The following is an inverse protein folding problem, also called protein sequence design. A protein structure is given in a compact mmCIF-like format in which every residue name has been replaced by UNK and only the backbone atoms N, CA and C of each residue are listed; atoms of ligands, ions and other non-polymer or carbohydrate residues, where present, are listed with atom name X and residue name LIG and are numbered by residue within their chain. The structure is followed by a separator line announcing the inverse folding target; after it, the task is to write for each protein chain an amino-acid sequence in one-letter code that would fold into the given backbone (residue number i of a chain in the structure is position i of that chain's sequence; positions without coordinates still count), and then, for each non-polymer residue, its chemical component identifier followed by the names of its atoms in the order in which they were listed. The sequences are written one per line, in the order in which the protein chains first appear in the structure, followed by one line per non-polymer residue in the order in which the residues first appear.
data_IF_902145468964
#
_entry.id   IF_902145468964
#
_cell.length_a   1.000
_cell.length_b   1.000
_cell.length_c   1.000
_cell.angle_alpha   90.00
_cell.angle_beta   90.00
_cell.angle_gamma   90.00
#
_symmetry.space_group_name_H-M   'P 1'
#
loop_
_entity.id
_entity.type
_entity.pdbx_description
1 polymer ?
#
# COMPACT_ATOMS: atom_id res chain seq x y z
N UNK A 1 -51.51 39.55 -22.26
CA UNK A 1 -49.99 40.41 -22.10
C UNK A 1 -49.31 40.64 -20.90
N UNK A 2 -48.06 40.53 -20.83
CA UNK A 2 -47.53 40.66 -19.21
C UNK A 2 -47.01 41.69 -19.93
N UNK A 3 -46.96 42.51 -19.26
CA UNK A 3 -46.07 43.95 -18.95
C UNK A 3 -44.35 43.67 -18.87
N UNK A 4 -43.46 44.54 -19.64
CA UNK A 4 -42.33 44.19 -19.60
C UNK A 4 -42.20 44.78 -18.03
N UNK A 5 -41.06 44.11 -17.55
CA UNK A 5 -40.48 44.60 -15.64
C UNK A 5 -39.48 45.88 -15.96
N UNK A 6 -39.81 46.47 -15.29
CA UNK A 6 -38.87 48.03 -15.33
C UNK A 6 -37.61 47.98 -15.36
N UNK A 7 -36.86 46.81 -15.38
CA UNK A 7 -35.56 47.00 -15.79
C UNK A 7 -35.01 45.79 -17.55
N UNK A 8 -35.60 46.25 -18.02
CA UNK A 8 -35.64 45.26 -19.50
C UNK A 8 -35.11 46.66 -20.12
N UNK A 9 -34.85 47.45 -19.85
CA UNK A 9 -34.49 48.78 -20.88
C UNK A 9 -32.97 49.48 -19.92
N UNK A 10 -32.75 49.21 -18.86
CA UNK A 10 -31.55 49.60 -17.94
C UNK A 10 -29.95 49.59 -18.72
N UNK A 11 -29.23 50.58 -18.62
CA UNK A 11 -28.41 50.46 -19.42
C UNK A 11 -27.10 50.11 -18.35
N UNK A 12 -27.35 50.03 -17.14
CA UNK A 12 -26.35 49.22 -16.05
C UNK A 12 -25.92 47.82 -16.92
N UNK A 13 -26.36 47.32 -17.32
CA UNK A 13 -25.68 46.00 -17.74
C UNK A 13 -25.46 46.08 -19.69
N UNK A 14 -24.91 47.05 -19.89
CA UNK A 14 -25.13 47.06 -21.49
C UNK A 14 -23.78 48.15 -21.94
N UNK A 15 -23.11 48.50 -21.09
CA UNK A 15 -21.84 49.36 -21.59
C UNK A 15 -20.50 48.89 -20.68
N UNK A 16 -19.36 48.55 -21.75
CA UNK A 16 -18.43 48.29 -21.30
C UNK A 16 -17.05 47.01 -21.98
N UNK A 17 -18.06 45.80 -22.49
CA UNK A 17 -16.94 44.78 -22.88
C UNK A 17 -16.98 44.99 -24.31
N UNK A 18 -15.84 45.54 -24.74
CA UNK A 18 -15.16 44.87 -25.76
C UNK A 18 -14.85 43.92 -26.14
N UNK A 19 -15.62 42.68 -26.78
CA UNK A 19 -15.48 41.98 -27.28
C UNK A 19 -14.38 41.53 -28.06
N UNK A 20 -13.62 41.26 -27.62
CA UNK A 20 -11.98 40.97 -28.26
C UNK A 20 -12.53 39.39 -29.26
N UNK A 21 -12.60 39.68 -29.69
CA UNK A 21 -12.62 38.36 -31.14
C UNK A 21 -11.26 37.67 -31.41
N UNK A 22 -10.71 37.77 -29.94
CA UNK A 22 -9.65 36.32 -30.19
C UNK A 22 -9.85 35.64 -30.28
N UNK A 23 -9.89 34.12 -30.43
CA UNK A 23 -10.04 33.00 -30.38
C UNK A 23 -9.19 32.85 -28.75
N UNK A 24 -9.98 31.96 -28.05
CA UNK A 24 -9.91 31.24 -26.71
C UNK A 24 -8.47 30.91 -27.55
N UNK A 25 -7.04 31.47 -26.62
CA UNK A 25 -5.91 30.91 -26.77
C UNK A 25 -5.85 29.63 -26.05
N UNK A 26 -5.69 28.33 -26.55
CA UNK A 26 -6.11 27.25 -25.53
C UNK A 26 -5.08 27.18 -24.28
N UNK A 27 -5.17 27.51 -22.97
CA UNK A 27 -4.06 27.86 -22.33
C UNK A 27 -3.35 26.63 -22.42
N UNK A 28 -1.71 27.56 -22.83
CA UNK A 28 -0.82 26.98 -23.03
C UNK A 28 0.11 26.12 -21.24
N UNK A 29 -1.06 25.71 -20.87
CA UNK A 29 -0.35 24.61 -20.30
C UNK A 29 0.60 24.37 -19.78
N UNK A 30 1.40 24.88 -18.40
CA UNK A 30 3.22 23.54 -18.67
C UNK A 30 2.85 22.04 -18.70
N UNK A 31 1.79 21.74 -18.65
CA UNK A 31 1.47 20.16 -19.13
C UNK A 31 2.48 19.91 -20.45
N UNK A 32 2.46 20.42 -21.30
CA UNK A 32 2.79 20.31 -22.85
C UNK A 32 4.49 20.58 -22.60
N UNK A 33 5.17 20.94 -21.97
CA UNK A 33 6.69 21.36 -21.89
C UNK A 33 7.32 20.17 -21.73
N UNK A 34 7.00 19.28 -20.61
CA UNK A 34 7.09 18.01 -19.81
C UNK A 34 7.00 16.69 -21.47
N UNK A 35 6.04 16.87 -21.86
CA UNK A 35 6.08 15.83 -22.74
C UNK A 35 6.59 15.72 -23.80
N UNK A 36 6.53 17.58 -24.74
CA UNK A 36 7.25 17.82 -25.76
C UNK A 36 9.12 17.41 -25.54
N UNK A 37 9.35 17.75 -24.12
CA UNK A 37 10.80 17.40 -24.23
C UNK A 37 11.35 16.02 -24.22
N UNK A 38 10.13 15.20 -23.29
CA UNK A 38 10.36 14.18 -23.49
C UNK A 38 10.65 13.32 -25.27
N UNK A 39 9.47 13.63 -25.52
CA UNK A 39 9.29 12.96 -27.34
C UNK A 39 10.50 13.61 -28.11
N UNK A 40 10.92 14.80 -27.66
CA UNK A 40 12.38 15.09 -28.26
C UNK A 40 13.19 14.70 -27.51
N UNK A 41 13.94 14.61 -26.72
CA UNK A 41 15.03 13.94 -25.99
C UNK A 41 15.19 12.22 -25.58
N UNK A 42 14.34 11.70 -25.23
CA UNK A 42 13.54 10.31 -24.89
C UNK A 42 14.17 10.02 -23.48
N UNK A 43 14.31 11.52 -23.01
CA UNK A 43 14.73 11.52 -21.50
C UNK A 43 13.56 12.35 -20.77
N UNK A 44 12.77 11.41 -19.50
CA UNK A 44 11.65 12.34 -18.84
C UNK A 44 12.72 13.49 -18.09
N UNK A 45 12.21 14.65 -18.30
CA UNK A 45 12.58 15.96 -17.12
C UNK A 45 11.68 16.15 -15.94
N UNK A 46 11.42 15.16 -15.12
CA UNK A 46 10.95 15.13 -13.64
C UNK A 46 10.90 16.26 -13.06
N UNK A 47 11.40 17.15 -13.70
CA UNK A 47 11.20 18.89 -12.51
C UNK A 47 10.40 19.73 -13.22
N UNK A 48 10.13 19.44 -14.73
CA UNK A 48 8.93 20.00 -15.52
C UNK A 48 8.03 19.44 -15.16
N UNK A 49 8.15 18.10 -14.70
CA UNK A 49 6.58 17.21 -14.95
C UNK A 49 5.20 18.02 -13.83
N UNK A 50 4.21 17.80 -14.31
CA UNK A 50 3.26 18.14 -13.72
C UNK A 50 2.59 17.37 -12.75
N UNK A 51 2.17 17.68 -11.69
CA UNK A 51 2.27 17.00 -10.11
C UNK A 51 0.89 15.37 -10.11
N UNK A 52 0.04 16.04 -11.52
CA UNK A 52 -0.43 14.45 -11.70
C UNK A 52 0.44 13.24 -12.07
N UNK A 53 0.94 13.90 -13.24
CA UNK A 53 2.22 12.87 -13.92
C UNK A 53 2.97 12.10 -12.72
N UNK A 54 3.84 12.81 -11.63
CA UNK A 54 4.60 12.64 -10.55
C UNK A 54 3.89 11.91 -10.14
N UNK A 55 2.06 12.29 -9.14
CA UNK A 55 1.59 11.47 -8.56
C UNK A 55 1.09 9.61 -8.89
N UNK A 56 0.83 9.45 -10.62
CA UNK A 56 0.45 8.74 -10.84
C UNK A 56 1.69 7.91 -10.76
N UNK A 57 2.78 8.25 -11.53
CA UNK A 57 4.29 7.46 -11.51
C UNK A 57 4.53 6.95 -10.10
N UNK A 58 4.12 7.61 -9.47
CA UNK A 58 4.66 7.31 -7.77
C UNK A 58 3.59 6.28 -7.39
N UNK A 59 2.80 6.38 -7.61
CA UNK A 59 1.65 5.36 -7.41
C UNK A 59 1.68 4.18 -7.67
N UNK A 60 2.03 4.02 -9.57
CA UNK A 60 2.35 2.76 -9.97
C UNK A 60 4.00 2.65 -9.58
N UNK A 61 4.98 3.25 -9.47
CA UNK A 61 5.80 2.94 -8.68
C UNK A 61 6.05 1.88 -7.33
N UNK A 62 5.25 2.65 -6.57
CA UNK A 62 5.04 2.06 -5.05
C UNK A 62 4.41 0.76 -4.85
N UNK A 63 3.47 0.17 -6.18
CA UNK A 63 2.50 -0.79 -6.47
C UNK A 63 3.72 -1.84 -6.93
N UNK A 64 4.59 -1.31 -8.10
CA UNK A 64 5.56 -2.36 -8.23
C UNK A 64 6.58 -2.67 -7.11
N UNK A 65 6.82 -1.60 -6.61
CA UNK A 65 7.78 -1.57 -5.22
C UNK A 65 7.60 -2.80 -4.28
N UNK A 66 5.86 -2.68 -3.90
CA UNK A 66 5.04 -3.27 -2.89
C UNK A 66 5.26 -4.80 -3.57
N UNK A 67 5.29 -5.58 -4.89
CA UNK A 67 5.18 -6.89 -5.10
C UNK A 67 5.84 -7.64 -4.55
N UNK A 68 7.28 -7.52 -4.78
CA UNK A 68 8.33 -8.35 -4.07
C UNK A 68 8.52 -8.57 -2.86
N UNK A 69 7.77 -7.64 -2.08
CA UNK A 69 8.06 -7.39 -0.46
C UNK A 69 6.58 -8.77 -0.03
N UNK A 70 5.37 -8.39 -0.72
CA UNK A 70 4.26 -8.88 -0.20
C UNK A 70 4.35 -10.18 -0.75
N UNK A 71 5.01 -10.70 -2.33
CA UNK A 71 5.30 -12.25 -2.42
C UNK A 71 6.08 -12.60 -1.56
N UNK A 72 7.33 -11.94 -1.05
CA UNK A 72 8.62 -12.93 0.18
C UNK A 72 7.82 -13.27 1.08
N UNK A 73 6.93 -12.14 1.82
CA UNK A 73 6.38 -12.16 3.24
C UNK A 73 5.13 -13.25 3.14
N UNK A 74 4.20 -13.27 1.45
CA UNK A 74 2.87 -14.28 1.32
C UNK A 74 3.69 -15.43 1.28
N UNK A 75 4.73 -15.93 0.48
CA UNK A 75 5.37 -16.90 0.19
C UNK A 75 5.73 -18.02 2.09
N UNK A 76 6.49 -17.05 2.74
CA UNK A 76 6.70 -17.64 4.02
C UNK A 76 5.66 -17.77 4.95
N UNK A 77 4.90 -16.95 5.18
CA UNK A 77 3.13 -17.30 5.58
C UNK A 77 2.47 -18.26 4.79
N UNK A 78 2.66 -18.65 3.31
CA UNK A 78 1.79 -19.49 2.92
C UNK A 78 2.72 -21.04 3.34
N UNK A 79 3.84 -21.15 3.67
CA UNK A 79 5.06 -22.01 4.24
C UNK A 79 4.39 -22.23 5.29
N UNK A 80 4.48 -21.68 6.67
CA UNK A 80 3.92 -21.40 7.81
C UNK A 80 2.68 -22.24 8.23
N UNK A 81 1.73 -21.84 7.04
CA UNK A 81 0.25 -22.24 7.19
C UNK A 81 0.16 -23.78 6.55
N UNK A 82 1.03 -24.09 5.69
CA UNK A 82 1.18 -25.45 5.10
C UNK A 82 2.16 -26.42 6.61
N UNK A 83 3.04 -25.67 7.41
CA UNK A 83 3.74 -26.47 8.63
C UNK A 83 5.37 -27.01 8.03
N UNK A 84 5.39 -26.08 6.70
CA UNK A 84 6.69 -26.25 6.22
C UNK A 84 7.82 -25.26 6.45
N UNK A 85 7.22 -24.75 7.93
CA UNK A 85 8.41 -23.29 8.55
C UNK A 85 7.68 -23.26 9.83
N UNK A 86 8.57 -22.37 10.79
CA UNK A 86 7.91 -22.25 12.01
C UNK A 86 8.54 -20.96 11.97
N UNK A 87 7.84 -20.23 13.09
CA UNK A 87 8.27 -18.39 13.25
C UNK A 87 9.23 -18.69 14.56
N UNK A 88 10.52 -17.68 14.27
CA UNK A 88 11.27 -18.02 15.53
C UNK A 88 10.95 -16.84 16.85
N UNK A 89 10.95 -17.60 17.57
CA UNK A 89 10.72 -17.75 19.24
C UNK A 89 11.53 -16.05 19.77
N UNK A 90 11.17 -15.35 20.26
CA UNK A 90 12.03 -14.41 20.84
C UNK A 90 12.95 -14.79 21.90
N UNK A 91 14.46 -14.32 21.58
CA UNK A 91 15.18 -15.24 22.89
C UNK A 91 15.82 -14.26 23.63
N UNK A 92 15.13 -12.52 23.81
CA UNK A 92 16.16 -11.93 24.16
C UNK A 92 15.66 -10.37 24.03
N UNK A 93 16.07 -9.73 24.77
CA UNK A 93 15.91 -8.40 24.76
C UNK A 93 17.14 -7.24 24.74
N UNK A 94 17.20 -6.37 23.45
CA UNK A 94 18.16 -5.48 23.68
C UNK A 94 18.34 -4.44 25.05
N UNK A 95 19.29 -4.66 25.83
CA UNK A 95 19.25 -3.70 27.06
C UNK A 95 20.36 -2.41 26.50
N UNK A 96 20.15 -1.28 27.24
CA UNK A 96 20.99 -0.10 26.67
C UNK A 96 22.29 -0.42 26.99
N UNK A 97 22.72 -0.04 26.17
CA UNK A 97 24.09 -0.44 25.55
C UNK A 97 24.79 -1.63 25.11
N UNK A 98 23.73 -2.24 24.37
CA UNK A 98 24.23 -3.43 23.05
C UNK A 98 23.95 -4.74 23.69
N UNK A 99 24.01 -4.81 25.04
CA UNK A 99 23.83 -6.08 25.61
C UNK A 99 22.67 -6.84 25.07
N UNK A 100 22.29 -8.11 25.10
CA UNK A 100 21.43 -8.80 24.78
C UNK A 100 20.87 -9.50 26.11
N UNK A 101 20.00 -9.21 26.74
CA UNK A 101 19.39 -9.89 27.96
C UNK A 101 18.52 -11.07 27.67
N UNK A 102 18.93 -11.75 27.47
CA UNK A 102 18.79 -13.50 27.11
C UNK A 102 17.26 -13.73 28.51
N UNK A 103 16.48 -13.69 27.47
CA UNK A 103 14.95 -14.59 28.07
C UNK A 103 15.30 -16.05 28.72
N UNK A 104 14.12 -16.10 29.88
CA UNK A 104 14.31 -17.65 30.55
C UNK A 104 12.88 -18.46 29.47
N UNK A 105 13.52 -19.50 29.80
CA UNK A 105 12.38 -20.50 28.88
C UNK A 105 10.68 -19.75 29.13
N UNK A 106 10.20 -19.93 30.04
CA UNK A 106 9.33 -19.51 30.80
C UNK A 106 8.56 -17.72 30.40
N UNK A 107 9.92 -16.99 30.40
CA UNK A 107 9.58 -15.91 29.82
C UNK A 107 9.23 -15.53 28.56
N UNK A 108 10.61 -16.50 27.57
CA UNK A 108 9.73 -16.46 26.16
C UNK A 108 8.57 -17.09 25.72
N UNK A 109 7.90 -17.94 26.26
CA UNK A 109 7.20 -18.65 25.91
C UNK A 109 5.63 -17.49 26.27
N UNK A 110 5.76 -16.70 27.58
CA UNK A 110 4.89 -15.91 27.64
C UNK A 110 4.90 -14.61 26.80
N UNK A 111 6.01 -14.06 26.42
CA UNK A 111 6.30 -12.99 25.51
C UNK A 111 5.03 -13.76 24.08
N UNK A 112 5.79 -14.75 24.06
CA UNK A 112 4.93 -15.34 22.44
C UNK A 112 3.22 -15.52 22.61
N UNK A 113 2.90 -16.09 23.63
CA UNK A 113 1.72 -16.04 24.08
C UNK A 113 0.68 -14.60 24.01
N UNK A 114 2.00 -13.37 24.23
CA UNK A 114 0.90 -12.07 24.27
C UNK A 114 1.43 -11.29 23.00
N UNK A 115 1.89 -11.85 22.48
CA UNK A 115 1.86 -11.65 20.68
C UNK A 115 0.75 -11.51 19.89
N UNK A 116 0.41 -10.52 18.89
CA UNK A 116 -0.81 -10.65 18.35
C UNK A 116 -0.58 -12.07 16.87
N UNK A 117 1.01 -12.34 16.87
CA UNK A 117 1.24 -13.21 15.76
C UNK A 117 0.55 -14.81 16.38
N UNK A 118 0.88 -15.17 17.94
CA UNK A 118 0.21 -15.63 18.65
C UNK A 118 -1.81 -15.76 18.60
N UNK A 119 -2.08 -14.79 18.93
CA UNK A 119 -3.65 -14.71 18.51
C UNK A 119 -3.97 -14.70 18.22
N UNK A 120 -3.54 -14.70 16.90
CA UNK A 120 -4.39 -15.04 15.29
C UNK A 120 -3.93 -16.58 14.79
N UNK A 121 -2.49 -16.73 14.82
CA UNK A 121 -2.09 -18.18 14.37
C UNK A 121 -2.61 -19.25 15.28
N UNK A 122 -2.56 -19.40 16.69
CA UNK A 122 -2.31 -19.71 17.48
C UNK A 122 -0.46 -20.61 17.57
N UNK A 123 -0.85 -21.72 18.13
CA UNK A 123 0.39 -22.35 19.56
C UNK A 123 0.90 -23.21 18.00
N UNK A 124 0.69 -23.80 16.81
CA UNK A 124 1.02 -24.31 16.09
C UNK A 124 1.90 -23.48 14.72
N UNK A 125 1.71 -21.85 14.71
CA UNK A 125 2.53 -21.33 14.26
C UNK A 125 3.34 -21.05 14.78
N UNK A 126 4.41 -21.56 15.73
CA UNK A 126 5.39 -22.28 16.80
C UNK A 126 6.03 -23.01 16.92
N UNK A 127 5.66 -24.41 16.80
CA UNK A 127 5.86 -25.52 16.89
C UNK A 127 6.75 -26.13 15.90
N UNK A 128 7.76 -26.53 15.82
CA UNK A 128 8.37 -27.10 14.99
C UNK A 128 7.35 -28.10 14.06
N UNK A 129 6.98 -28.55 13.19
CA UNK A 129 6.26 -29.29 11.70
C UNK A 129 5.39 -29.83 12.00
N UNK A 130 4.45 -29.54 12.58
CA UNK A 130 3.37 -30.45 13.23
C UNK A 130 1.86 -29.10 13.06
N UNK A 131 1.50 -28.74 11.91
CA UNK A 131 0.35 -28.09 12.11
C UNK A 131 -0.92 -29.07 11.95
N UNK A 132 -2.72 -28.96 12.87
CA UNK A 132 -3.57 -29.73 12.97
C UNK A 132 -3.83 -30.18 11.31
N UNK A 133 -3.57 -29.47 10.06
CA UNK A 133 -3.25 -29.71 8.67
C UNK A 133 -2.56 -31.07 8.35
N UNK A 134 -1.23 -30.66 8.69
CA UNK A 134 -0.22 -31.78 8.23
C UNK A 134 -0.72 -32.95 9.36
N UNK A 135 -1.07 -32.70 10.46
CA UNK A 135 -1.08 -34.19 11.11
C UNK A 135 -2.15 -34.93 10.22
N UNK A 136 -1.61 -36.03 9.40
CA UNK A 136 -2.32 -37.16 9.10
C UNK A 136 -3.44 -37.91 10.50
N UNK A 137 -4.58 -37.78 9.73
CA UNK A 137 -5.22 -38.76 10.64
C UNK A 137 -4.86 -40.21 10.60
N UNK A 138 -4.23 -40.38 11.48
CA UNK A 138 -4.09 -42.27 11.54
C UNK A 138 -4.97 -42.66 11.94
N UNK A 139 -6.00 -42.60 11.20
CA UNK A 139 -7.26 -43.37 11.24
C UNK A 139 -6.58 -45.27 11.29
N UNK A 140 -5.57 -45.48 12.02
CA UNK A 140 -5.98 -46.65 13.31
C UNK A 140 -6.75 -46.99 13.99
N UNK A 141 -7.96 -47.20 13.49
CA UNK A 141 -8.79 -48.04 14.05
C UNK A 141 -7.55 -48.62 14.98
N UNK A 142 -8.06 -48.98 16.41
CA UNK A 142 -7.27 -49.90 16.70
C UNK A 142 -8.61 -51.08 16.95
N UNK A 143 -8.38 -51.89 15.62
CA UNK A 143 -8.98 -52.77 15.56
C UNK A 143 -8.21 -54.20 16.12
N UNK A 144 -8.33 -54.01 17.91
CA UNK A 144 -7.89 -54.82 18.54
C UNK A 144 -8.73 -55.54 19.51
N UNK A 145 -8.91 -56.65 18.46
CA UNK A 145 -9.57 -57.95 19.62
C UNK A 145 -10.93 -58.46 19.41
#
# INVERSE_FOLDING_TARGET
MKKPGKFANSSFHKEGRVVNNEPPKKPTTPKDEFFTELVKTGRPNWKKAPTAVKQQYNGIFLILFSIPIMALSGWELYRRVEGKSTKKVQEGEIVQGKEVRKFGEAEKWQREKDSVLYKIFGRDFFLDGFTSKTMKRDDKKEDEK
#
